data_IF_380125687296
#
_entry.id   IF_380125687296
#
_cell.length_a   1.000
_cell.length_b   1.000
_cell.length_c   1.000
_cell.angle_alpha   90.00
_cell.angle_beta   90.00
_cell.angle_gamma   90.00
#
_symmetry.space_group_name_H-M   'P 1'
#
loop_
_entity.id
_entity.type
_entity.pdbx_description
1 polymer ?
#
# COMPACT_ATOMS: atom_id res chain seq x y z
N UNK A 1 -7.13 -8.53 -10.94
CA UNK A 1 -5.78 -9.13 -10.82
C UNK A 1 -5.62 -10.05 -9.73
N UNK A 2 -5.00 -11.04 -9.77
CA UNK A 2 -5.04 -12.32 -8.74
C UNK A 2 -4.15 -12.38 -8.13
N UNK A 3 -4.46 -11.64 -6.79
CA UNK A 3 -3.07 -11.50 -5.85
C UNK A 3 -3.53 -13.08 -4.77
N UNK A 4 -3.80 -13.82 -5.12
CA UNK A 4 -3.99 -15.00 -4.28
C UNK A 4 -2.80 -16.07 -4.94
N UNK A 5 -2.06 -15.17 -5.39
CA UNK A 5 -0.88 -16.46 -6.54
C UNK A 5 0.77 -16.09 -5.68
N UNK A 6 -0.10 -15.75 -4.21
CA UNK A 6 1.35 -15.26 -3.31
C UNK A 6 1.60 -16.38 -2.49
N UNK A 7 2.86 -16.73 -1.80
CA UNK A 7 3.34 -17.60 -1.18
C UNK A 7 2.60 -18.25 0.03
N UNK A 8 1.61 -19.57 0.17
CA UNK A 8 1.29 -19.91 1.03
C UNK A 8 1.58 -19.35 2.57
N UNK A 9 3.03 -19.44 2.75
CA UNK A 9 3.97 -18.74 4.10
C UNK A 9 3.47 -17.40 4.41
N UNK A 10 2.87 -16.32 3.39
CA UNK A 10 2.54 -15.38 3.69
C UNK A 10 1.36 -14.86 4.29
N UNK A 11 0.57 -16.12 4.23
CA UNK A 11 -0.56 -16.11 5.21
C UNK A 11 -0.80 -15.20 5.97
N UNK A 12 -1.86 -14.57 6.50
CA UNK A 12 -1.97 -13.64 7.55
C UNK A 12 -0.79 -12.92 8.08
N UNK A 13 -0.61 -12.66 7.12
CA UNK A 13 1.21 -11.59 6.68
C UNK A 13 0.95 -10.06 7.46
N UNK A 14 -0.16 -9.54 7.16
CA UNK A 14 -0.77 -8.61 7.29
C UNK A 14 -1.32 -8.27 8.97
N UNK A 15 -1.36 -9.33 9.54
CA UNK A 15 -1.54 -9.88 10.84
C UNK A 15 -0.45 -9.88 11.92
N UNK A 16 0.40 -10.57 11.31
CA UNK A 16 1.96 -11.32 12.19
C UNK A 16 2.66 -10.28 11.57
N UNK A 17 2.94 -8.90 10.88
CA UNK A 17 3.60 -8.33 10.80
C UNK A 17 3.76 -7.12 12.42
N UNK A 18 5.07 -6.58 12.14
CA UNK A 18 4.95 -5.61 13.04
C UNK A 18 4.35 -4.38 13.19
N UNK A 19 4.45 -4.64 11.67
CA UNK A 19 3.32 -2.69 11.55
C UNK A 19 1.86 -3.40 10.89
N UNK A 20 0.84 -3.94 11.96
CA UNK A 20 -0.13 -4.78 10.79
C UNK A 20 -0.90 -4.29 10.44
N UNK A 21 -1.40 -4.09 9.16
CA UNK A 21 -2.52 -3.64 8.68
C UNK A 21 -3.82 -4.43 8.19
N UNK A 22 -4.95 -3.27 7.77
CA UNK A 22 -6.32 -4.40 7.45
C UNK A 22 -6.01 -3.75 5.89
N UNK A 23 -7.15 -4.00 5.46
CA UNK A 23 -7.67 -3.46 4.18
C UNK A 23 -8.81 -2.50 3.67
N UNK A 24 -8.59 -1.48 2.95
CA UNK A 24 -9.95 -1.45 2.26
C UNK A 24 -10.05 -1.49 1.15
N UNK A 25 -11.04 -0.89 0.69
CA UNK A 25 -11.53 -0.90 -1.12
C UNK A 25 -11.56 0.26 -1.54
N UNK A 26 -10.33 0.92 -2.70
CA UNK A 26 -10.67 1.90 -3.29
C UNK A 26 -11.59 1.81 -3.98
N UNK A 27 -12.66 2.37 -4.36
CA UNK A 27 -13.83 2.53 -5.45
C UNK A 27 -14.20 3.84 -6.65
N UNK A 28 -13.84 3.61 -7.60
CA UNK A 28 -14.45 4.50 -8.50
C UNK A 28 -15.21 4.16 -9.75
N UNK A 29 -16.44 4.86 -9.36
CA UNK A 29 -17.09 4.03 -11.03
C UNK A 29 -16.29 4.57 -12.19
N UNK A 30 -15.55 5.44 -12.23
CA UNK A 30 -15.16 6.26 -13.35
C UNK A 30 -13.74 5.50 -13.63
N UNK A 31 -13.19 4.75 -13.18
CA UNK A 31 -11.84 4.35 -12.85
C UNK A 31 -12.45 2.57 -13.69
N UNK A 32 -11.26 2.08 -14.63
CA UNK A 32 -10.61 0.68 -14.35
C UNK A 32 -8.92 0.64 -14.23
N UNK A 33 -9.25 -0.57 -12.75
CA UNK A 33 -10.53 -1.72 -12.29
C UNK A 33 -11.21 -0.28 -11.51
N UNK A 34 -12.74 -0.24 -11.28
CA UNK A 34 -12.98 0.30 -10.63
C UNK A 34 -13.18 0.43 -8.67
N UNK A 35 -12.77 -1.01 -8.35
CA UNK A 35 -12.04 -1.43 -6.89
C UNK A 35 -10.67 -1.82 -6.90
N UNK A 36 -9.77 -1.21 -6.14
CA UNK A 36 -8.63 -1.83 -6.13
C UNK A 36 -8.84 -1.86 -4.49
N UNK A 37 -8.29 -2.47 -3.94
CA UNK A 37 -7.90 -3.09 -2.20
C UNK A 37 -6.14 -2.88 -2.04
N UNK A 38 -6.33 -1.79 -1.21
CA UNK A 38 -5.34 -1.13 -0.33
C UNK A 38 -4.81 -1.81 1.06
N UNK A 39 -4.27 -1.52 1.48
CA UNK A 39 -3.67 -1.75 2.84
C UNK A 39 -3.55 -0.57 3.68
N UNK A 40 -4.29 -0.41 4.94
CA UNK A 40 -4.32 0.55 5.94
C UNK A 40 -3.09 0.24 6.86
N UNK A 41 -2.42 1.36 6.99
CA UNK A 41 -1.53 1.11 8.60
C UNK A 41 -2.55 0.65 10.07
N UNK A 42 -2.58 -0.28 10.41
CA UNK A 42 -3.32 -0.34 12.31
C UNK A 42 -2.81 0.62 12.75
N UNK A 43 -1.65 0.81 13.21
CA UNK A 43 -0.96 2.03 13.98
C UNK A 43 0.38 2.17 13.52
N UNK A 44 0.09 3.73 13.77
CA UNK A 44 1.70 4.18 13.51
C UNK A 44 2.98 3.88 14.43
N UNK A 45 2.96 3.48 15.32
CA UNK A 45 4.07 2.71 16.08
C UNK A 45 3.91 1.46 17.09
N UNK A 46 4.96 0.91 16.71
CA UNK A 46 5.10 -0.10 17.42
C UNK A 46 5.47 0.35 18.80
N UNK A 47 5.11 -0.49 20.01
CA UNK A 47 5.72 -0.36 21.41
C UNK A 47 7.14 -0.78 21.54
N UNK A 48 8.41 -0.44 22.16
CA UNK A 48 9.45 -0.66 22.57
C UNK A 48 10.41 -0.46 21.22
N UNK A 49 10.05 0.04 19.93
CA UNK A 49 10.38 -0.23 18.98
C UNK A 49 10.61 1.39 18.49
N UNK A 50 11.90 1.74 18.07
CA UNK A 50 12.16 3.27 17.28
C UNK A 50 11.62 2.79 15.62
N UNK A 51 11.18 4.19 15.47
CA UNK A 51 10.59 4.15 13.67
C UNK A 51 9.14 4.46 13.64
N UNK A 52 8.37 4.07 12.40
CA UNK A 52 7.46 4.35 12.45
C UNK A 52 6.37 3.75 11.37
N UNK A 53 5.38 3.19 11.69
CA UNK A 53 4.88 2.18 10.54
C UNK A 53 4.28 3.08 9.51
N UNK A 54 4.60 2.89 8.29
CA UNK A 54 4.77 3.17 6.99
C UNK A 54 4.29 2.66 6.04
N UNK A 55 3.14 3.23 4.91
CA UNK A 55 2.82 2.21 3.83
C UNK A 55 3.85 1.98 3.07
N UNK A 56 3.80 0.81 2.32
CA UNK A 56 4.22 0.52 1.24
C UNK A 56 3.49 1.03 0.42
N UNK A 57 3.89 1.37 -1.21
CA UNK A 57 3.68 2.02 -2.25
C UNK A 57 3.79 1.01 -3.42
N UNK A 58 2.76 0.82 -4.28
CA UNK A 58 3.08 0.45 -5.69
C UNK A 58 2.57 1.39 -6.68
N UNK A 59 3.18 1.30 -8.07
CA UNK A 59 3.00 2.19 -8.86
C UNK A 59 2.28 0.70 -9.98
N UNK A 60 0.73 1.42 -9.94
CA UNK A 60 0.11 0.92 -10.94
C UNK A 60 -0.68 1.72 -11.98
N UNK A 61 -0.90 0.64 -13.33
CA UNK A 61 -1.48 1.38 -14.31
C UNK A 61 -3.36 1.01 -14.20
N UNK A 62 -3.76 2.36 -14.03
CA UNK A 62 -5.49 2.69 -14.61
C UNK A 62 -6.16 3.10 -15.39
N UNK A 63 -7.27 3.16 -15.64
CA UNK A 63 -7.94 4.15 -16.99
C UNK A 63 -8.96 4.63 -16.11
N UNK A 64 -9.16 6.01 -16.49
CA UNK A 64 -9.93 6.33 -15.97
C UNK A 64 -10.65 7.59 -16.99
N UNK A 65 -12.14 7.27 -16.92
CA UNK A 65 -13.13 8.19 -17.66
C UNK A 65 -13.37 9.61 -17.77
N UNK A 66 -12.80 10.37 -18.47
CA UNK A 66 -12.64 11.68 -18.31
C UNK A 66 -13.51 12.23 -20.03
N UNK A 67 -14.80 12.74 -19.49
CA UNK A 67 -15.27 13.33 -20.32
C UNK A 67 -15.82 12.38 -21.43
N UNK A 68 -15.72 11.04 -20.85
CA UNK A 68 -16.84 9.95 -21.78
C UNK A 68 -15.36 9.31 -22.75
N UNK A 69 -13.71 9.89 -22.65
CA UNK A 69 -12.75 9.50 -22.63
C UNK A 69 -12.21 8.28 -21.95
N UNK A 70 -11.81 7.06 -21.75
CA UNK A 70 -10.80 6.45 -21.24
C UNK A 70 -9.03 7.16 -21.60
N UNK A 71 -8.51 7.39 -20.54
CA UNK A 71 -7.30 7.76 -20.68
C UNK A 71 -6.19 6.49 -19.41
N UNK A 72 -5.15 6.68 -19.85
CA UNK A 72 -4.11 5.70 -19.37
C UNK A 72 -3.80 6.68 -17.96
N UNK A 73 -3.63 6.23 -16.85
CA UNK A 73 -2.65 6.20 -15.67
C UNK A 73 -2.32 5.59 -14.44
N UNK A 74 -1.42 6.70 -14.07
CA UNK A 74 -0.32 5.80 -12.94
C UNK A 74 -1.19 5.79 -11.88
N UNK A 75 -1.16 5.16 -10.74
CA UNK A 75 -1.12 5.75 -9.69
C UNK A 75 -0.73 4.47 -8.25
N UNK A 76 -0.42 5.47 -6.91
CA UNK A 76 0.72 4.62 -6.16
C UNK A 76 -0.14 4.15 -5.21
N UNK A 77 -0.63 3.01 -5.25
CA UNK A 77 -1.58 1.80 -4.24
C UNK A 77 -0.46 1.45 -3.16
N UNK A 78 -1.49 1.83 -2.10
CA UNK A 78 -0.90 1.25 -0.74
C UNK A 78 -1.12 -0.30 -0.81
N UNK A 79 0.01 -1.14 -0.37
CA UNK A 79 0.03 -2.90 -0.26
C UNK A 79 0.38 -3.06 0.74
N UNK A 80 0.69 -2.65 1.91
CA UNK A 80 1.33 -2.65 2.75
C UNK A 80 2.01 -1.83 3.81
N UNK A 81 2.25 -3.14 4.96
CA UNK A 81 2.99 -1.67 5.94
C UNK A 81 4.33 -2.03 6.74
N UNK A 82 5.21 -1.22 7.05
CA UNK A 82 6.50 -1.70 7.03
C UNK A 82 7.05 -0.61 8.02
N UNK A 83 7.73 -1.21 9.34
CA UNK A 83 8.43 -0.50 9.84
C UNK A 83 9.81 0.43 9.28
N UNK A 84 9.44 1.68 9.49
CA UNK A 84 10.63 2.44 8.65
C UNK A 84 11.20 3.29 9.90
N UNK A 85 13.00 2.98 9.46
CA UNK A 85 13.77 4.10 10.82
C UNK A 85 13.64 5.55 10.53
N UNK A 86 13.92 6.06 12.53
CA UNK A 86 13.81 7.02 12.12
C UNK A 86 14.25 8.54 11.25
N UNK A 87 14.03 9.00 10.86
CA UNK A 87 14.27 10.49 9.75
C UNK A 87 14.99 11.30 10.50
N UNK A 88 15.48 11.06 11.54
CA UNK A 88 15.73 12.11 12.73
C UNK A 88 17.72 11.84 13.07
N UNK A 89 17.80 11.41 11.84
CA UNK A 89 19.13 10.62 12.09
C UNK A 89 20.51 11.43 10.50
N UNK A 90 21.09 10.91 10.37
CA UNK A 90 21.99 11.67 9.33
C UNK A 90 20.92 11.45 7.66
N UNK A 91 20.58 12.11 6.92
CA UNK A 91 19.64 11.97 5.72
C UNK A 91 20.54 10.94 4.92
N UNK A 92 20.06 10.08 4.43
CA UNK A 92 20.56 9.04 3.44
C UNK A 92 19.80 9.11 2.10
N UNK A 93 21.23 9.39 1.53
CA UNK A 93 21.21 9.88 0.51
C UNK A 93 21.45 8.45 -0.77
N UNK A 94 20.07 8.59 -1.10
CA UNK A 94 20.13 7.10 -2.43
C UNK A 94 20.29 8.25 -3.65
N UNK A 95 21.57 7.83 -4.51
CA UNK A 95 22.03 8.13 -5.76
C UNK A 95 22.76 6.91 -6.39
#
# INVERSE_FOLDING_TARGET
MKIGTMQTNSENLNSRSKCPWTYTYNTDPNRLPKVLVEAQCAQSHVANLAGQCEHVYYYVPVKWNVSGTWTDHWIWLRVGCTLATPLNGPPITFN
#
